data_IF_660962649975
#
_entry.id   IF_660962649975
#
_cell.length_a   1.000
_cell.length_b   1.000
_cell.length_c   1.000
_cell.angle_alpha   90.00
_cell.angle_beta   90.00
_cell.angle_gamma   90.00
#
_symmetry.space_group_name_H-M   'P 1'
#
loop_
_entity.id
_entity.type
_entity.pdbx_description
1 polymer ?
#
# COMPACT_ATOMS: atom_id res chain seq x y z
N UNK A 1 -33.54 45.89 -33.95
CA UNK A 1 -34.18 44.95 -33.83
C UNK A 1 -33.10 43.76 -33.39
N UNK A 2 -33.06 43.78 -31.59
CA UNK A 2 -31.99 43.34 -31.08
C UNK A 2 -32.85 41.77 -30.68
N UNK A 3 -32.43 40.21 -31.03
CA UNK A 3 -33.11 39.45 -30.86
C UNK A 3 -32.21 39.09 -29.41
N UNK A 4 -32.44 39.36 -28.11
CA UNK A 4 -31.72 38.55 -26.93
C UNK A 4 -32.33 37.40 -26.86
N UNK A 5 -32.18 36.18 -27.07
CA UNK A 5 -32.55 34.46 -26.73
C UNK A 5 -31.70 34.52 -25.55
N UNK A 6 -33.06 34.68 -24.68
CA UNK A 6 -32.80 34.23 -22.97
C UNK A 6 -32.60 32.93 -22.80
N UNK A 7 -31.71 32.21 -22.22
CA UNK A 7 -31.17 31.03 -22.74
C UNK A 7 -32.08 30.48 -21.21
N UNK A 8 -32.92 29.92 -20.87
CA UNK A 8 -33.77 29.05 -19.78
C UNK A 8 -32.87 28.28 -18.93
N UNK A 9 -32.30 28.86 -18.17
CA UNK A 9 -31.89 28.24 -16.98
C UNK A 9 -32.20 27.83 -15.95
N UNK A 10 -32.40 26.18 -16.69
CA UNK A 10 -33.05 25.66 -15.55
C UNK A 10 -32.31 25.34 -14.04
N UNK A 11 -33.24 25.39 -12.91
CA UNK A 11 -32.42 24.98 -11.81
C UNK A 11 -31.74 23.91 -11.95
N UNK A 12 -30.80 22.86 -11.44
CA UNK A 12 -30.92 21.67 -11.27
C UNK A 12 -31.22 21.32 -9.74
N UNK A 13 -32.10 20.44 -9.40
CA UNK A 13 -33.06 20.37 -8.31
C UNK A 13 -31.81 19.20 -7.59
N UNK A 14 -30.92 20.25 -6.96
CA UNK A 14 -30.02 19.14 -5.68
C UNK A 14 -30.83 18.74 -5.03
N UNK A 15 -31.22 17.32 -5.09
CA UNK A 15 -31.84 16.24 -4.24
C UNK A 15 -30.96 16.04 -3.25
N UNK A 16 -31.62 16.24 -1.89
CA UNK A 16 -31.48 16.39 -0.49
C UNK A 16 -31.80 15.20 0.11
N UNK A 17 -30.65 14.57 0.62
CA UNK A 17 -30.57 13.13 1.90
C UNK A 17 -30.11 13.22 3.25
N UNK A 18 -30.07 12.51 3.60
CA UNK A 18 -29.51 12.32 5.11
C UNK A 18 -28.65 11.37 4.78
N UNK A 19 -27.41 12.17 4.92
CA UNK A 19 -26.02 11.54 5.23
C UNK A 19 -25.22 10.16 5.72
N UNK A 20 -26.08 9.99 6.15
CA UNK A 20 -26.13 8.53 7.36
C UNK A 20 -27.47 7.28 6.68
N UNK A 21 -27.67 8.05 5.71
CA UNK A 21 -28.71 6.88 4.59
C UNK A 21 -27.46 6.42 3.36
N UNK A 22 -26.15 7.28 3.42
CA UNK A 22 -25.52 6.66 2.12
C UNK A 22 -24.21 5.73 2.96
N UNK A 23 -24.44 4.47 2.75
CA UNK A 23 -24.07 3.74 3.12
C UNK A 23 -22.24 3.48 3.21
N UNK A 24 -21.09 2.74 3.62
CA UNK A 24 -19.96 2.37 3.01
C UNK A 24 -20.38 1.12 1.77
N UNK A 25 -19.63 1.00 1.32
CA UNK A 25 -19.62 0.23 -0.24
C UNK A 25 -17.70 0.06 -0.20
N UNK A 26 -18.33 -1.61 -0.05
CA UNK A 26 -16.61 -2.18 -0.09
C UNK A 26 -16.53 -3.48 -1.75
N UNK A 27 -15.45 -3.86 -1.77
CA UNK A 27 -15.64 -4.59 -3.11
C UNK A 27 -16.04 -6.19 -1.81
N UNK A 28 -16.74 -7.13 -2.56
CA UNK A 28 -16.99 -8.58 -1.97
C UNK A 28 -15.48 -9.12 -2.43
N UNK A 29 -14.42 -9.00 -1.56
CA UNK A 29 -13.35 -9.88 -1.17
C UNK A 29 -13.80 -10.88 -0.39
N UNK A 30 -14.38 -12.31 -1.32
CA UNK A 30 -14.64 -13.30 -0.47
C UNK A 30 -12.93 -13.97 0.67
N UNK A 31 -13.43 -14.32 1.66
CA UNK A 31 -12.99 -14.82 2.80
C UNK A 31 -11.30 -14.15 3.42
N UNK A 32 -11.07 -13.19 2.41
CA UNK A 32 -9.32 -13.03 2.45
C UNK A 32 -9.79 -11.47 2.83
N UNK A 33 -8.67 -11.21 4.16
CA UNK A 33 -8.77 -10.30 4.94
C UNK A 33 -8.24 -9.37 4.06
N UNK A 34 -8.70 -8.29 3.29
CA UNK A 34 -8.89 -7.17 2.83
C UNK A 34 -8.94 -5.91 3.33
N UNK A 35 -7.58 -5.29 3.73
CA UNK A 35 -8.16 -3.70 4.66
C UNK A 35 -8.97 -2.71 4.33
N UNK A 36 -9.84 -2.69 5.00
CA UNK A 36 -11.03 -1.80 4.60
C UNK A 36 -10.80 -0.16 5.01
N UNK A 37 -11.58 0.45 4.10
CA UNK A 37 -11.00 2.32 4.43
C UNK A 37 -12.28 2.39 5.28
N UNK A 38 -12.08 3.19 6.13
CA UNK A 38 -13.06 3.86 7.02
C UNK A 38 -13.62 5.27 6.72
N UNK A 39 -14.99 5.05 6.30
CA UNK A 39 -16.05 5.90 6.28
C UNK A 39 -16.42 6.90 7.77
N UNK A 40 -16.59 8.24 7.95
CA UNK A 40 -17.22 8.47 8.67
C UNK A 40 -17.96 8.04 8.97
N UNK A 41 -18.50 7.85 10.71
CA UNK A 41 -19.61 7.30 11.15
C UNK A 41 -20.96 8.40 11.35
N UNK A 42 -21.99 7.86 11.75
CA UNK A 42 -22.65 8.97 11.51
C UNK A 42 -22.67 10.10 12.58
N UNK A 43 -21.99 9.45 13.74
CA UNK A 43 -22.03 10.48 14.49
C UNK A 43 -21.20 11.79 14.34
N UNK A 44 -20.06 11.49 13.19
CA UNK A 44 -19.26 12.43 12.98
C UNK A 44 -20.07 13.50 11.79
N UNK A 45 -20.57 12.72 11.19
CA UNK A 45 -21.63 13.11 9.65
C UNK A 45 -22.26 14.14 10.29
N UNK A 46 -22.98 13.75 11.84
CA UNK A 46 -23.69 15.15 12.93
C UNK A 46 -25.54 15.43 12.34
N UNK A 47 -25.46 14.23 11.47
CA UNK A 47 -26.62 14.45 11.02
C UNK A 47 -27.32 15.21 10.39
N UNK A 48 -26.78 15.52 9.31
CA UNK A 48 -26.96 17.34 8.41
C UNK A 48 -27.06 16.30 7.01
N UNK A 49 -27.88 17.20 6.74
CA UNK A 49 -28.16 16.64 4.87
C UNK A 49 -27.11 16.96 4.14
N UNK A 50 -27.10 15.70 3.00
CA UNK A 50 -26.21 15.70 1.79
C UNK A 50 -26.94 16.09 1.08
N UNK A 51 -26.77 16.55 -0.06
CA UNK A 51 -26.71 16.90 -1.34
C UNK A 51 -26.08 16.63 -2.21
N UNK A 52 -26.97 15.81 -2.80
CA UNK A 52 -26.44 14.72 -4.19
C UNK A 52 -25.83 15.66 -5.34
N UNK A 53 -24.46 14.90 -5.65
CA UNK A 53 -24.45 15.54 -7.05
C UNK A 53 -25.41 14.98 -8.37
N UNK A 54 -25.72 16.12 -8.90
CA UNK A 54 -26.83 15.67 -10.48
C UNK A 54 -25.84 15.14 -11.38
N UNK A 55 -24.57 15.26 -11.21
CA UNK A 55 -23.72 14.29 -12.05
C UNK A 55 -22.35 13.83 -10.95
N UNK A 56 -21.60 13.18 -11.04
CA UNK A 56 -20.20 12.65 -10.55
C UNK A 56 -19.29 13.44 -10.65
N UNK A 57 -19.08 14.62 -9.85
CA UNK A 57 -17.76 15.11 -9.57
C UNK A 57 -16.60 14.45 -9.88
N UNK A 58 -15.59 14.21 -10.68
CA UNK A 58 -14.00 14.37 -9.82
C UNK A 58 -13.59 14.93 -8.99
N UNK A 59 -12.65 13.90 -8.10
CA UNK A 59 -11.91 14.38 -7.42
C UNK A 59 -10.91 13.57 -6.81
N UNK A 60 -9.58 14.12 -6.14
CA UNK A 60 -8.72 13.49 -5.49
C UNK A 60 -9.20 13.57 -3.72
N UNK A 61 -8.72 12.62 -3.29
CA UNK A 61 -9.66 11.95 -1.83
C UNK A 61 -8.76 11.52 -1.05
N UNK A 62 -8.43 11.85 0.26
CA UNK A 62 -7.49 11.51 1.06
C UNK A 62 -8.42 9.91 1.53
N UNK A 63 -8.37 8.66 1.84
CA UNK A 63 -9.06 8.17 2.38
C UNK A 63 -8.29 7.48 3.60
N UNK A 64 -8.58 6.82 4.78
CA UNK A 64 -7.98 6.38 5.77
C UNK A 64 -8.70 4.63 6.35
N UNK A 65 -7.35 3.81 6.00
CA UNK A 65 -7.39 2.58 5.61
C UNK A 65 -6.99 1.99 7.72
N UNK A 66 -6.96 1.06 8.16
CA UNK A 66 -6.53 0.71 9.74
C UNK A 66 -5.09 0.90 10.02
N UNK A 67 -4.45 0.89 8.50
CA UNK A 67 -2.79 1.16 8.79
C UNK A 67 -2.28 1.81 8.17
N UNK A 68 -2.61 2.92 6.85
CA UNK A 68 -2.17 3.48 5.73
C UNK A 68 -3.35 4.71 5.66
N UNK A 69 -2.80 6.02 4.89
CA UNK A 69 -3.86 6.85 4.44
C UNK A 69 -3.25 6.79 3.00
N UNK A 70 -4.57 6.48 1.87
CA UNK A 70 -4.26 6.84 0.44
C UNK A 70 -5.25 7.80 0.07
N UNK A 71 -4.54 8.28 -0.97
CA UNK A 71 -4.93 9.68 -2.15
C UNK A 71 -4.95 8.89 -3.06
N UNK A 72 -6.90 8.61 -3.18
CA UNK A 72 -7.13 7.72 -4.29
C UNK A 72 -7.49 9.13 -5.31
N UNK A 73 -8.12 8.60 -6.65
CA UNK A 73 -8.69 9.21 -7.48
C UNK A 73 -9.93 8.59 -7.77
N UNK A 74 -11.08 9.66 -7.69
CA UNK A 74 -12.52 9.01 -7.27
C UNK A 74 -13.76 9.98 -7.96
N UNK A 75 -14.63 9.87 -7.78
CA UNK A 75 -15.96 10.44 -8.11
C UNK A 75 -16.79 11.10 -6.75
N UNK A 76 -16.77 12.58 -6.20
CA UNK A 76 -17.60 12.95 -5.04
C UNK A 76 -19.38 12.88 -5.66
N UNK A 77 -20.47 12.10 -5.06
CA UNK A 77 -21.11 11.69 -5.38
C UNK A 77 -21.89 12.22 -4.58
N UNK A 78 -22.14 12.97 -3.44
CA UNK A 78 -22.73 13.77 -2.40
C UNK A 78 -21.74 14.72 -1.41
N UNK A 79 -22.33 15.37 -0.89
CA UNK A 79 -21.76 16.30 0.26
C UNK A 79 -22.19 17.07 1.25
N UNK A 80 -21.83 16.99 2.51
CA UNK A 80 -22.12 17.98 3.21
C UNK A 80 -21.39 19.30 3.68
N UNK A 81 -21.53 19.96 4.15
CA UNK A 81 -20.58 21.26 4.71
C UNK A 81 -19.64 20.99 5.01
N UNK A 82 -19.76 19.39 5.80
CA UNK A 82 -18.17 18.72 6.89
C UNK A 82 -17.56 17.66 6.00
N UNK A 83 -18.36 16.89 4.98
CA UNK A 83 -17.28 15.75 4.64
C UNK A 83 -18.31 15.77 2.51
N UNK A 84 -17.15 14.66 2.61
CA UNK A 84 -17.88 14.19 0.71
C UNK A 84 -17.82 13.00 0.67
N UNK A 85 -18.88 12.64 0.38
CA UNK A 85 -19.36 10.91 -0.12
C UNK A 85 -18.49 11.17 -1.52
N UNK A 86 -18.01 9.58 -1.72
CA UNK A 86 -16.49 9.85 -2.80
C UNK A 86 -16.69 8.29 -3.05
N UNK A 87 -16.83 7.56 -4.05
CA UNK A 87 -16.66 6.55 -5.13
C UNK A 87 -15.24 6.38 -5.66
N UNK A 88 -14.54 5.46 -5.54
CA UNK A 88 -13.09 5.39 -5.83
C UNK A 88 -13.08 3.34 -6.47
N UNK A 89 -12.35 3.13 -7.26
CA UNK A 89 -12.06 1.93 -7.80
C UNK A 89 -10.42 1.40 -7.33
N UNK A 90 -10.33 0.33 -6.72
CA UNK A 90 -9.07 -0.44 -6.11
C UNK A 90 -9.53 -1.34 -5.88
N UNK A 91 -9.54 -2.72 -6.69
CA UNK A 91 -9.51 -4.16 -6.82
C UNK A 91 -11.12 -4.57 -6.85
N UNK A 92 -11.80 -3.20 -7.06
CA UNK A 92 -13.39 -3.18 -7.05
C UNK A 92 -13.85 -1.44 -6.59
N UNK A 93 -15.24 -1.57 -6.14
CA UNK A 93 -15.68 -0.13 -6.12
C UNK A 93 -15.61 0.03 -4.64
N UNK A 94 -15.27 1.36 -4.66
CA UNK A 94 -15.39 1.60 -3.13
C UNK A 94 -16.33 2.97 -2.72
N UNK A 95 -16.93 3.50 -1.40
CA UNK A 95 -17.73 3.95 -1.20
C UNK A 95 -17.56 4.37 0.13
N UNK A 96 -17.22 5.42 0.65
CA UNK A 96 -16.93 6.38 1.89
C UNK A 96 -17.06 7.40 1.73
N UNK A 97 -17.65 7.97 3.07
CA UNK A 97 -17.65 9.90 3.84
C UNK A 97 -16.07 9.57 4.23
N UNK A 98 -15.57 10.83 3.49
CA UNK A 98 -14.77 11.41 4.00
C UNK A 98 -14.70 12.95 4.47
N UNK A 99 -13.93 13.24 4.92
CA UNK A 99 -13.60 14.76 5.68
C UNK A 99 -13.80 15.79 4.37
N UNK A 100 -14.46 16.86 4.39
CA UNK A 100 -14.11 17.62 3.01
C UNK A 100 -12.87 18.40 3.15
N UNK A 101 -12.24 19.00 3.97
CA UNK A 101 -10.88 18.83 4.08
C UNK A 101 -9.79 18.30 3.18
N UNK A 102 -10.35 16.75 3.14
CA UNK A 102 -9.34 15.80 2.90
C UNK A 102 -9.48 15.62 1.20
N UNK A 103 -10.47 16.40 0.83
CA UNK A 103 -10.96 16.14 -1.19
C UNK A 103 -10.80 17.36 -1.72
N UNK A 104 -9.91 17.09 -2.16
CA UNK A 104 -9.37 18.33 -3.33
C UNK A 104 -10.17 18.06 -4.71
N UNK A 105 -10.85 18.89 -5.55
CA UNK A 105 -11.57 19.03 -7.04
C UNK A 105 -10.42 18.74 -7.98
N UNK A 106 -11.01 17.79 -8.55
CA UNK A 106 -9.95 17.24 -9.49
C UNK A 106 -10.14 18.03 -11.42
N UNK A 107 -9.61 18.55 -11.95
CA UNK A 107 -10.10 18.86 -13.44
C UNK A 107 -10.77 17.57 -14.17
N UNK A 108 -11.28 17.11 -14.43
CA UNK A 108 -12.35 16.24 -15.50
C UNK A 108 -10.83 16.66 -16.46
N UNK A 109 -10.36 15.22 -16.16
CA UNK A 109 -9.37 14.75 -17.08
C UNK A 109 -9.23 14.78 -18.81
N UNK A 110 -8.98 15.62 -19.37
CA UNK A 110 -8.78 15.09 -20.98
C UNK A 110 -7.86 14.23 -20.89
N UNK A 111 -8.08 12.82 -21.62
CA UNK A 111 -7.24 11.97 -21.62
C UNK A 111 -5.91 12.52 -21.99
N UNK A 112 -4.84 12.26 -20.83
CA UNK A 112 -3.37 12.39 -21.38
C UNK A 112 -2.49 12.41 -22.53
N UNK A 113 -1.77 12.67 -23.42
CA UNK A 113 -0.97 11.47 -23.80
C UNK A 113 -0.31 11.01 -23.20
N UNK A 114 0.16 9.85 -23.62
CA UNK A 114 0.50 8.99 -22.28
C UNK A 114 2.04 8.98 -21.88
N UNK A 115 2.32 9.84 -20.91
CA UNK A 115 3.29 10.32 -20.14
C UNK A 115 3.72 8.68 -19.70
N UNK A 116 5.14 8.47 -19.62
CA UNK A 116 5.18 7.13 -19.10
C UNK A 116 4.74 7.08 -17.65
N UNK A 117 4.10 5.85 -16.81
CA UNK A 117 3.58 5.78 -15.57
C UNK A 117 4.87 6.41 -14.64
N UNK A 118 4.16 7.42 -14.00
CA UNK A 118 5.07 7.66 -12.64
C UNK A 118 5.11 6.38 -11.78
N UNK A 119 5.54 5.99 -11.05
CA UNK A 119 5.72 4.87 -10.44
C UNK A 119 4.82 4.74 -9.32
N UNK A 120 2.81 4.66 -9.32
CA UNK A 120 2.85 4.28 -8.22
C UNK A 120 3.33 3.32 -7.94
N UNK A 121 4.01 4.16 -6.22
CA UNK A 121 4.57 3.28 -5.45
C UNK A 121 3.43 2.15 -4.74
N UNK A 122 4.02 0.59 -5.63
CA UNK A 122 3.50 -0.20 -5.12
C UNK A 122 3.72 -1.07 -3.55
N UNK A 123 3.36 -0.12 -2.61
CA UNK A 123 3.58 -0.63 -1.42
C UNK A 123 2.83 -2.15 -1.46
N UNK A 124 3.45 -2.78 -1.71
CA UNK A 124 3.16 -4.32 -1.42
C UNK A 124 3.44 -3.66 0.23
N UNK A 125 1.85 -4.33 0.33
CA UNK A 125 1.55 -4.56 2.15
C UNK A 125 2.22 -5.24 2.89
N UNK A 126 3.20 -4.32 3.33
CA UNK A 126 4.20 -5.25 4.49
C UNK A 126 4.05 -6.23 5.34
N UNK A 127 2.46 -6.47 5.34
CA UNK A 127 1.54 -7.82 6.08
C UNK A 127 1.30 -8.52 4.83
N UNK A 128 1.48 -8.77 3.55
CA UNK A 128 1.50 -9.40 2.80
C UNK A 128 2.99 -10.07 2.98
N UNK A 129 3.45 -11.02 3.54
CA UNK A 129 4.87 -12.05 3.08
C UNK A 129 4.85 -12.61 1.58
N UNK A 130 4.34 -13.38 1.53
CA UNK A 130 4.07 -14.25 0.42
C UNK A 130 5.14 -13.39 -0.77
N UNK A 131 4.30 -12.21 -1.07
CA UNK A 131 4.93 -11.42 -2.17
C UNK A 131 6.30 -11.20 -1.97
N UNK A 132 6.91 -10.49 -1.25
CA UNK A 132 8.11 -10.39 -0.43
C UNK A 132 9.03 -11.83 -0.38
N UNK A 133 8.82 -12.56 -0.36
CA UNK A 133 9.15 -14.45 -0.22
C UNK A 133 9.50 -14.32 -1.71
N UNK A 134 8.50 -13.97 -2.83
CA UNK A 134 8.72 -14.74 -4.03
C UNK A 134 9.42 -13.45 -4.59
N UNK A 135 9.44 -12.32 -4.68
CA UNK A 135 10.49 -11.50 -4.96
C UNK A 135 11.82 -11.86 -4.41
N UNK A 136 11.83 -12.08 -3.05
CA UNK A 136 13.59 -12.33 -2.56
C UNK A 136 14.12 -14.22 -3.65
N UNK A 137 12.85 -14.75 -3.48
CA UNK A 137 13.31 -16.10 -4.63
C UNK A 137 13.94 -16.02 -5.56
N UNK A 138 12.79 -15.08 -6.63
CA UNK A 138 12.97 -14.56 -8.10
C UNK A 138 14.43 -13.78 -8.20
N UNK A 139 14.89 -13.18 -6.52
CA UNK A 139 16.31 -12.83 -6.83
C UNK A 139 17.30 -13.59 -6.92
N UNK A 140 17.47 -14.78 -5.82
CA UNK A 140 18.31 -15.49 -5.09
C UNK A 140 18.43 -16.43 -6.60
N UNK A 141 17.46 -16.98 -7.00
CA UNK A 141 17.22 -17.84 -8.49
C UNK A 141 18.22 -17.08 -9.58
N UNK A 142 18.19 -15.88 -9.68
CA UNK A 142 19.19 -15.14 -10.56
C UNK A 142 20.83 -15.02 -10.57
N UNK A 143 21.18 -15.31 -9.01
CA UNK A 143 22.11 -15.64 -8.60
C UNK A 143 22.63 -17.18 -8.46
N UNK A 144 21.84 -17.47 -8.17
CA UNK A 144 22.24 -18.92 -8.55
C UNK A 144 21.91 -19.52 -7.04
N UNK A 145 21.45 -19.26 -6.17
CA UNK A 145 20.95 -19.73 -4.75
C UNK A 145 19.95 -19.93 -4.35
N UNK A 146 19.44 -20.82 -3.72
CA UNK A 146 18.03 -20.95 -3.57
C UNK A 146 17.23 -20.68 -1.92
N UNK A 147 16.60 -19.83 -2.05
CA UNK A 147 15.73 -19.88 -0.55
C UNK A 147 14.55 -20.86 -0.17
N UNK A 148 15.30 -21.21 0.83
CA UNK A 148 14.32 -22.57 1.34
C UNK A 148 12.97 -22.14 1.81
N UNK A 149 12.45 -23.71 2.58
CA UNK A 149 11.19 -23.18 3.16
C UNK A 149 10.81 -22.27 4.09
N UNK A 150 10.07 -21.19 4.07
CA UNK A 150 10.14 -19.81 4.65
C UNK A 150 9.00 -19.86 5.54
N UNK A 151 9.33 -19.79 6.89
CA UNK A 151 7.87 -19.05 8.02
C UNK A 151 7.86 -17.89 8.15
N UNK A 152 6.88 -16.64 7.42
CA UNK A 152 7.13 -15.16 7.59
C UNK A 152 6.23 -15.24 8.99
N UNK A 153 6.45 -14.38 9.95
CA UNK A 153 5.48 -13.65 11.04
C UNK A 153 5.47 -12.13 11.11
N UNK A 154 4.65 -11.40 11.22
CA UNK A 154 4.42 -10.23 11.29
C UNK A 154 5.50 -9.50 12.29
N UNK A 155 5.98 -8.87 12.27
CA UNK A 155 7.18 -7.93 13.09
C UNK A 155 6.67 -6.18 13.39
N UNK A 156 5.62 -6.38 13.69
CA UNK A 156 5.08 -4.93 13.78
C UNK A 156 4.13 -4.46 13.05
N UNK A 157 3.72 -3.21 12.84
CA UNK A 157 2.23 -3.19 11.99
C UNK A 157 3.37 -2.63 10.96
N UNK A 158 4.40 -1.83 10.72
CA UNK A 158 5.07 -1.71 9.22
C UNK A 158 5.97 -3.11 8.90
N UNK A 159 6.38 -3.99 9.74
CA UNK A 159 7.06 -5.08 9.72
C UNK A 159 6.91 -6.44 9.58
N UNK A 160 7.86 -7.28 8.35
CA UNK A 160 7.82 -8.87 8.51
C UNK A 160 8.80 -9.24 8.75
N UNK A 161 9.13 -9.98 9.21
CA UNK A 161 10.28 -11.15 9.27
C UNK A 161 9.77 -12.71 8.58
N UNK A 162 11.05 -12.92 7.72
CA UNK A 162 10.90 -14.42 7.48
C UNK A 162 12.23 -15.19 7.89
N UNK A 163 11.67 -15.98 8.24
CA UNK A 163 12.50 -16.97 9.06
C UNK A 163 13.16 -18.12 7.66
N UNK A 164 13.70 -18.93 7.13
CA UNK A 164 14.40 -19.43 5.96
C UNK A 164 15.37 -19.99 6.15
N UNK A 165 16.53 -20.62 5.13
CA UNK A 165 17.15 -20.74 4.69
C UNK A 165 17.73 -20.46 3.23
N UNK A 166 19.05 -20.12 3.39
CA UNK A 166 20.15 -20.03 1.97
C UNK A 166 20.92 -20.65 2.09
N UNK A 167 20.80 -21.79 0.65
CA UNK A 167 22.59 -23.11 0.68
C UNK A 167 21.88 -23.52 2.23
N UNK A 168 21.51 -24.11 2.67
CA UNK A 168 21.43 -24.85 4.37
C UNK A 168 21.58 -24.04 5.25
N UNK A 169 22.06 -22.50 4.66
CA UNK A 169 22.44 -21.77 6.42
C UNK A 169 21.09 -21.55 6.44
N UNK A 170 20.57 -21.39 8.09
CA UNK A 170 19.67 -20.58 8.60
C UNK A 170 19.55 -19.15 8.94
N UNK A 171 18.63 -18.45 7.82
CA UNK A 171 18.50 -17.20 8.00
C UNK A 171 17.16 -16.18 8.53
N UNK A 172 17.13 -15.12 9.00
CA UNK A 172 16.28 -14.40 9.20
C UNK A 172 16.51 -13.39 8.46
N UNK A 173 15.49 -12.70 7.40
CA UNK A 173 15.29 -11.78 6.82
C UNK A 173 14.15 -10.95 7.27
N UNK A 174 14.72 -9.53 7.83
CA UNK A 174 13.55 -8.35 8.37
C UNK A 174 12.99 -7.62 6.94
N UNK A 175 12.12 -7.11 7.05
CA UNK A 175 11.64 -6.72 5.99
C UNK A 175 10.70 -5.52 6.84
N UNK A 176 10.73 -3.91 6.73
CA UNK A 176 10.24 -2.90 7.30
C UNK A 176 9.94 -1.87 6.48
N UNK A 177 9.03 -0.79 6.58
CA UNK A 177 8.93 0.12 6.01
C UNK A 177 8.84 1.36 7.28
N UNK A 178 9.38 2.27 6.92
CA UNK A 178 9.94 3.51 7.67
C UNK A 178 8.43 4.88 6.90
N UNK A 179 7.18 5.13 7.68
CA UNK A 179 6.69 5.94 7.27
C UNK A 179 6.70 7.45 7.36
N UNK A 180 7.76 7.52 8.14
CA UNK A 180 8.40 9.27 8.55
C UNK A 180 9.20 9.46 6.94
N UNK A 181 10.01 8.73 6.15
CA UNK A 181 10.78 8.67 5.20
C UNK A 181 10.64 7.92 3.98
N UNK A 182 9.46 7.22 4.17
CA UNK A 182 9.03 6.61 2.96
C UNK A 182 9.72 5.86 2.26
N UNK A 183 10.63 5.21 3.17
CA UNK A 183 11.69 3.82 2.83
C UNK A 183 11.00 2.80 3.17
N UNK A 184 11.12 1.55 2.40
CA UNK A 184 11.28 0.01 2.77
C UNK A 184 13.26 -0.07 3.33
N UNK A 185 13.28 -1.24 3.75
CA UNK A 185 14.00 -1.49 4.78
C UNK A 185 13.93 -3.34 4.31
N UNK A 186 15.23 -3.82 4.07
CA UNK A 186 15.96 -4.91 3.83
C UNK A 186 17.11 -4.94 4.73
N UNK A 187 16.74 -6.33 5.59
CA UNK A 187 18.32 -6.46 6.52
C UNK A 187 18.24 -8.13 6.76
N UNK A 188 19.00 -9.04 6.22
CA UNK A 188 19.35 -10.14 6.79
C UNK A 188 20.37 -10.50 8.01
N UNK A 189 19.97 -11.60 8.61
CA UNK A 189 20.53 -11.93 9.52
C UNK A 189 21.02 -13.43 9.77
N UNK A 190 22.24 -13.47 9.87
CA UNK A 190 22.71 -15.14 10.13
C UNK A 190 22.42 -15.83 11.72
N UNK A 191 21.32 -16.58 11.38
CA UNK A 191 20.82 -16.84 13.11
C UNK A 191 22.35 -17.87 13.99
N UNK A 192 23.08 -18.67 12.70
CA UNK A 192 23.73 -18.93 13.27
C UNK A 192 25.13 -18.57 14.12
N UNK A 193 25.60 -17.62 13.05
CA UNK A 193 26.74 -16.42 13.75
C UNK A 193 25.62 -15.47 15.03
N UNK A 194 24.48 -15.42 14.73
CA UNK A 194 23.59 -14.15 15.76
C UNK A 194 23.62 -13.28 15.01
N UNK A 195 24.30 -12.83 13.62
CA UNK A 195 24.51 -11.29 13.40
C UNK A 195 24.15 -10.88 12.19
N UNK A 196 24.07 -9.72 12.19
CA UNK A 196 23.44 -8.94 10.47
C UNK A 196 24.82 -9.40 9.44
N UNK A 197 24.73 -9.67 8.07
CA UNK A 197 25.30 -9.88 7.42
C UNK A 197 25.96 -8.97 6.67
N UNK A 198 25.19 -8.08 6.28
CA UNK A 198 25.17 -6.81 5.45
C UNK A 198 24.93 -5.45 6.09
N UNK A 199 25.09 -4.24 5.63
CA UNK A 199 24.32 -3.31 5.98
C UNK A 199 23.06 -3.02 5.43
N UNK A 200 22.15 -2.83 6.67
CA UNK A 200 20.59 -2.73 5.81
C UNK A 200 20.54 -1.81 4.56
N UNK A 201 20.08 -1.85 3.68
CA UNK A 201 19.27 -1.39 2.25
C UNK A 201 18.04 -0.32 3.00
N UNK A 202 18.09 0.79 2.51
CA UNK A 202 16.86 1.24 2.34
C UNK A 202 16.25 1.85 1.00
N UNK A 203 15.23 1.73 0.40
CA UNK A 203 14.69 2.07 -0.87
C UNK A 203 13.05 2.68 -0.98
N UNK A 204 13.19 3.16 -1.92
CA UNK A 204 11.60 3.74 -1.95
C UNK A 204 10.52 2.58 -2.04
N UNK A 205 10.48 1.08 -2.48
CA UNK A 205 9.98 0.10 -2.05
C UNK A 205 11.11 -1.21 -1.86
N UNK A 206 10.17 -1.95 -1.36
CA UNK A 206 10.84 -3.45 -1.25
C UNK A 206 11.49 -4.13 -1.65
N UNK A 207 10.90 -4.05 -3.48
CA UNK A 207 11.88 -4.47 -4.48
C UNK A 207 13.05 -3.84 -4.91
N UNK A 208 13.40 -2.61 -4.90
CA UNK A 208 14.04 -2.14 -4.80
C UNK A 208 15.37 -2.14 -3.96
N UNK A 209 14.98 -2.08 -3.06
CA UNK A 209 15.75 -2.30 -1.62
C UNK A 209 16.17 -4.06 -1.57
N UNK A 210 15.23 -4.72 -2.07
CA UNK A 210 16.12 -6.07 -2.80
C UNK A 210 17.10 -6.23 -3.63
N UNK A 211 16.84 -5.27 -5.06
CA UNK A 211 17.51 -5.57 -5.85
C UNK A 211 19.07 -4.93 -5.46
N UNK A 212 18.53 -3.91 -4.53
CA UNK A 212 20.31 -2.62 -4.11
C UNK A 212 20.88 -3.76 -2.78
N UNK A 213 20.25 -5.07 -2.20
CA UNK A 213 20.79 -5.92 -1.64
C UNK A 213 22.04 -6.47 -2.08
N UNK A 214 23.35 -6.19 -1.51
CA UNK A 214 24.22 -6.82 -1.57
C UNK A 214 23.93 -8.71 -1.02
N UNK A 215 23.67 -8.93 -1.50
CA UNK A 215 23.02 -10.54 -1.94
C UNK A 215 24.65 -11.64 -1.98
N UNK A 216 25.29 -11.34 -2.93
CA UNK A 216 26.68 -11.83 -3.33
C UNK A 216 27.80 -12.04 -1.92
N UNK A 217 27.49 -10.45 -1.39
CA UNK A 217 28.34 -10.42 -0.26
C UNK A 217 27.94 -11.24 0.73
N UNK A 218 26.33 -11.15 1.16
CA UNK A 218 25.86 -12.26 1.90
C UNK A 218 25.82 -13.29 1.96
N UNK A 219 25.67 -13.76 0.82
CA UNK A 219 25.63 -15.45 0.80
C UNK A 219 27.10 -15.81 1.25
N UNK A 220 28.33 -15.06 0.53
CA UNK A 220 29.58 -15.15 1.03
C UNK A 220 30.23 -15.02 2.52
N UNK A 221 29.34 -14.51 3.18
CA UNK A 221 29.77 -14.26 4.33
C UNK A 221 29.29 -15.78 5.22
N UNK A 222 28.29 -15.96 4.94
CA UNK A 222 27.58 -17.15 4.89
C UNK A 222 27.96 -18.38 4.63
N UNK A 223 28.85 -18.59 3.98
CA UNK A 223 29.59 -19.77 3.34
C UNK A 223 31.03 -19.79 4.19
N UNK A 224 31.45 -18.58 4.39
CA UNK A 224 32.74 -18.26 5.59
C UNK A 224 32.67 -19.04 6.61
N UNK A 225 31.09 -18.41 7.46
CA UNK A 225 31.24 -18.64 8.55
C UNK A 225 30.55 -20.41 8.90
N UNK A 226 30.24 -20.74 7.99
CA UNK A 226 30.25 -22.79 7.85
C UNK A 226 31.23 -23.31 8.21
N UNK A 227 32.77 -22.62 7.93
CA UNK A 227 33.52 -24.04 8.12
C UNK A 227 33.73 -23.96 9.38
N UNK A 228 33.72 -25.47 9.92
CA UNK A 228 33.95 -25.62 11.04
C UNK A 228 35.65 -25.79 11.45
N UNK A 229 36.33 -24.73 12.77
CA UNK A 229 37.57 -24.77 12.61
C UNK A 229 37.87 -26.73 13.10
N UNK A 230 38.03 -27.46 11.66
CA UNK A 230 38.78 -28.59 11.94
C UNK A 230 40.86 -28.64 12.06
N UNK A 231 40.58 -28.36 13.59
CA UNK A 231 42.00 -28.37 13.99
C UNK A 231 41.93 -28.85 15.48
N UNK A 232 41.98 -30.00 15.71
CA UNK A 232 42.99 -30.71 16.85
C UNK A 232 43.42 -32.02 16.23
N UNK A 233 44.74 -32.47 16.26
CA UNK A 233 44.73 -33.86 15.73
C UNK A 233 44.78 -34.71 17.06
N UNK A 234 45.00 -36.21 16.43
CA UNK A 234 44.86 -37.06 17.60
C UNK A 234 46.02 -37.39 18.46
N UNK A 235 46.09 -37.62 19.18
CA UNK A 235 47.26 -38.85 19.97
C UNK A 235 46.54 -40.10 20.43
#
# INVERSE_FOLDING_TARGET
MGLDTKRPDTPHEQRSVRADTLEQIEPSYGAEFVPRPFSLTPAELGGLPAILAGEPTPVRAWVRYPAIARHVRGLALAWTPRAVYVEWEDEGTHRAWVWAPAVERAAPSQTPPAAPPRPSVDMLSVRAAAPLVELVKAHLARSGAEFGTSTARPAGPFGVVVFGSIEHHPVRLEFSADPATNTCVVQLFDLTAKQVLVERVAAPTFKEAIEAYAWAEAIDALTLSGEPDHEHPEP
#
